data_IF_932658126968
#
_entry.id   IF_932658126968
#
_cell.length_a   1.000
_cell.length_b   1.000
_cell.length_c   1.000
_cell.angle_alpha   90.00
_cell.angle_beta   90.00
_cell.angle_gamma   90.00
#
_symmetry.space_group_name_H-M   'P 1'
#
loop_
_entity.id
_entity.type
_entity.pdbx_description
1 polymer ?
#
# COMPACT_ATOMS: atom_id res chain seq x y z
N UNK A 1 13.45 -12.16 5.96
CA UNK A 1 14.15 -12.03 4.47
C UNK A 1 13.61 -10.91 3.77
N UNK A 2 12.27 -10.94 3.97
CA UNK A 2 11.64 -9.72 3.18
C UNK A 2 11.91 -8.67 3.69
N UNK A 3 12.54 -8.49 4.91
CA UNK A 3 13.24 -6.86 5.14
C UNK A 3 14.18 -6.27 4.29
N UNK A 4 15.22 -6.94 4.00
CA UNK A 4 15.91 -7.22 3.26
C UNK A 4 15.71 -6.98 1.69
N UNK A 5 14.61 -7.41 1.07
CA UNK A 5 14.31 -7.18 -0.53
C UNK A 5 13.56 -6.27 -1.03
N UNK A 6 12.59 -5.06 -0.03
CA UNK A 6 12.77 -4.14 -0.06
C UNK A 6 13.44 -2.56 -0.15
N UNK A 7 14.08 -2.93 1.20
CA UNK A 7 15.65 -2.16 1.31
C UNK A 7 16.51 -2.22 -0.16
N UNK A 8 16.83 -3.97 -0.32
CA UNK A 8 17.47 -4.14 -1.76
C UNK A 8 16.39 -3.79 -2.84
N UNK A 9 15.40 -3.62 -3.32
CA UNK A 9 14.44 -3.32 -4.52
C UNK A 9 14.38 -1.11 -4.15
N UNK A 10 14.75 -0.55 -3.51
CA UNK A 10 14.85 1.03 -3.43
C UNK A 10 16.29 1.13 -3.37
N UNK A 11 17.63 0.57 -2.49
CA UNK A 11 18.96 0.77 -3.11
C UNK A 11 19.21 0.60 -4.12
N UNK A 12 18.35 -0.41 -4.95
CA UNK A 12 18.97 -0.88 -6.34
C UNK A 12 18.86 0.12 -7.61
N UNK A 13 17.77 0.57 -7.71
CA UNK A 13 16.95 1.69 -8.35
C UNK A 13 18.09 2.64 -8.82
N UNK A 14 18.87 2.55 -9.78
CA UNK A 14 19.89 2.98 -10.61
C UNK A 14 19.33 4.26 -11.17
N UNK A 15 18.42 5.23 -11.08
CA UNK A 15 17.51 6.53 -10.99
C UNK A 15 18.23 6.49 -12.51
N UNK A 16 19.62 6.96 -12.91
CA UNK A 16 20.00 7.04 -14.21
C UNK A 16 19.60 5.91 -15.43
N UNK A 17 19.69 5.09 -14.85
CA UNK A 17 19.28 4.10 -16.16
C UNK A 17 17.79 3.78 -17.27
N UNK A 18 16.87 4.18 -15.59
CA UNK A 18 15.25 3.75 -16.32
C UNK A 18 14.76 5.09 -17.02
N UNK A 19 15.46 6.05 -17.48
CA UNK A 19 15.13 6.97 -18.45
C UNK A 19 14.33 7.01 -19.76
N UNK A 20 14.65 6.04 -20.24
CA UNK A 20 14.56 5.73 -22.07
C UNK A 20 13.09 4.91 -22.29
N UNK A 21 12.92 3.71 -20.73
CA UNK A 21 11.94 2.89 -21.19
C UNK A 21 10.84 2.76 -20.11
N UNK A 22 10.76 3.00 -18.80
CA UNK A 22 9.41 2.96 -18.45
C UNK A 22 8.12 3.17 -18.73
N UNK A 23 7.12 2.13 -18.13
CA UNK A 23 6.10 1.85 -18.39
C UNK A 23 4.94 3.05 -18.09
N UNK A 24 3.98 3.46 -18.72
CA UNK A 24 3.53 5.06 -17.97
C UNK A 24 2.35 4.60 -16.90
N UNK A 25 1.94 3.27 -16.89
CA UNK A 25 1.11 2.66 -15.62
C UNK A 25 2.60 2.13 -14.94
N UNK A 26 2.37 2.49 -13.17
CA UNK A 26 3.80 1.28 -12.54
C UNK A 26 3.15 1.62 -11.11
N UNK A 27 2.84 0.42 -10.72
CA UNK A 27 2.35 -0.03 -9.15
C UNK A 27 3.27 -0.02 -8.12
N UNK A 28 3.73 0.68 -7.10
CA UNK A 28 4.06 0.13 -6.00
C UNK A 28 3.78 -0.45 -4.90
N UNK A 29 3.82 -1.39 -4.39
CA UNK A 29 3.25 -1.76 -3.52
C UNK A 29 4.14 -1.71 -1.82
N UNK A 30 3.54 -1.43 -0.43
CA UNK A 30 4.30 -1.46 0.34
C UNK A 30 3.25 -2.13 1.71
N UNK A 31 3.78 -2.31 2.64
CA UNK A 31 3.31 -2.70 4.16
C UNK A 31 3.72 -1.88 4.93
N UNK A 32 4.62 -2.06 5.78
CA UNK A 32 4.92 -1.13 6.75
C UNK A 32 5.64 0.41 6.25
N UNK A 33 5.44 1.23 6.72
CA UNK A 33 6.17 2.50 6.44
C UNK A 33 6.48 3.03 8.05
N UNK A 34 8.33 2.40 8.35
CA UNK A 34 8.96 3.33 9.32
C UNK A 34 9.41 4.77 9.59
N UNK A 35 9.82 5.46 10.02
CA UNK A 35 10.05 7.04 9.85
C UNK A 35 11.35 6.89 8.92
N UNK A 36 12.35 6.29 9.04
CA UNK A 36 13.52 6.32 8.11
C UNK A 36 13.11 5.99 6.28
N UNK A 37 12.16 5.32 5.91
CA UNK A 37 11.29 4.94 5.20
C UNK A 37 10.92 6.29 4.06
N UNK A 38 10.00 7.02 5.32
CA UNK A 38 10.01 8.28 4.79
C UNK A 38 10.60 9.01 3.83
N UNK A 39 11.84 8.84 4.47
CA UNK A 39 12.51 9.60 3.38
C UNK A 39 12.81 9.41 2.34
N UNK A 40 12.66 8.20 1.84
CA UNK A 40 13.44 7.53 0.79
C UNK A 40 11.89 7.43 0.15
N UNK A 41 10.84 7.43 0.60
CA UNK A 41 9.27 7.94 -0.15
C UNK A 41 9.63 8.88 -0.94
N UNK A 42 9.79 9.85 0.03
CA UNK A 42 10.07 11.44 -0.33
C UNK A 42 11.06 11.45 -1.55
N UNK A 43 11.90 10.79 -1.84
CA UNK A 43 12.90 10.81 -2.92
C UNK A 43 11.88 10.23 -3.94
N UNK A 44 11.31 9.09 -3.85
CA UNK A 44 10.39 8.27 -4.68
C UNK A 44 9.36 9.01 -5.63
N UNK A 45 9.00 9.83 -4.93
CA UNK A 45 7.43 10.88 -5.20
C UNK A 45 8.21 11.64 -5.73
N UNK A 46 9.04 12.45 -5.37
CA UNK A 46 10.07 13.56 -5.96
C UNK A 46 10.39 13.30 -7.59
N UNK A 47 11.35 12.13 -7.93
CA UNK A 47 11.36 11.34 -8.66
C UNK A 47 10.42 11.05 -9.74
N UNK A 48 9.73 10.77 -9.45
CA UNK A 48 8.30 10.27 -9.99
C UNK A 48 7.63 11.69 -11.25
N UNK A 49 7.41 12.90 -10.07
CA UNK A 49 6.47 13.67 -10.00
C UNK A 49 7.62 14.64 -11.13
N UNK A 50 9.26 14.44 -11.39
CA UNK A 50 9.70 15.16 -11.43
C UNK A 50 10.02 15.03 -13.96
N UNK A 51 9.53 13.65 -13.45
CA UNK A 51 9.81 12.90 -15.23
C UNK A 51 8.06 12.57 -15.67
N UNK A 52 7.17 13.24 -14.85
CA UNK A 52 5.71 13.53 -15.59
C UNK A 52 4.67 12.86 -15.05
N UNK A 53 5.22 11.96 -13.52
CA UNK A 53 3.91 10.93 -13.19
C UNK A 53 3.39 11.42 -11.99
N UNK A 54 1.76 11.06 -12.73
CA UNK A 54 0.42 11.91 -11.20
C UNK A 54 0.62 10.46 -10.31
N UNK A 55 0.28 10.74 -9.52
CA UNK A 55 -0.13 9.80 -8.44
C UNK A 55 -1.50 9.66 -8.01
N UNK A 56 -2.21 8.74 -8.41
CA UNK A 56 -3.46 8.13 -8.32
C UNK A 56 -3.73 6.88 -7.36
N UNK A 57 -4.86 6.89 -7.12
CA UNK A 57 -5.56 5.47 -6.30
C UNK A 57 -5.70 4.35 -7.76
N UNK A 58 -5.72 3.22 -6.78
CA UNK A 58 -5.58 1.94 -7.57
C UNK A 58 -6.86 2.03 -8.55
N UNK A 59 -8.24 2.54 -8.12
CA UNK A 59 -9.31 2.83 -8.94
C UNK A 59 -9.18 3.65 -10.19
N UNK A 60 -8.82 4.92 -9.87
CA UNK A 60 -8.53 5.56 -10.85
C UNK A 60 -6.86 4.95 -12.06
N UNK A 61 -6.04 4.18 -11.48
CA UNK A 61 -5.22 3.76 -12.36
C UNK A 61 -6.06 2.55 -12.83
N UNK A 62 -6.86 1.66 -12.66
CA UNK A 62 -7.31 0.77 -13.49
C UNK A 62 -8.16 1.48 -15.03
N UNK A 63 -8.94 2.21 -14.16
CA UNK A 63 -9.97 3.09 -14.59
C UNK A 63 -8.88 4.02 -16.41
N UNK A 64 -8.22 4.68 -16.27
CA UNK A 64 -7.28 5.33 -16.86
C UNK A 64 -6.92 4.58 -18.15
N UNK A 65 -7.41 4.53 -19.49
CA UNK A 65 -7.08 3.46 -20.33
C UNK A 65 -6.12 4.33 -21.56
N UNK A 66 -6.06 5.62 -21.28
CA UNK A 66 -4.99 6.56 -21.93
C UNK A 66 -3.41 5.86 -22.34
N UNK A 67 -2.68 6.16 -22.75
CA UNK A 67 -0.99 5.55 -23.06
C UNK A 67 -0.32 6.76 -23.08
N UNK A 68 -1.26 7.93 -23.06
CA UNK A 68 0.08 9.33 -22.94
C UNK A 68 -0.05 10.07 -21.52
N UNK A 69 -1.17 9.19 -20.65
CA UNK A 69 -0.96 9.68 -19.22
C UNK A 69 -0.35 8.63 -18.89
N UNK A 70 0.65 9.38 -17.55
CA UNK A 70 1.89 8.95 -16.57
C UNK A 70 1.05 8.58 -14.83
N UNK A 71 1.34 7.64 -15.09
CA UNK A 71 0.77 7.44 -13.68
C UNK A 71 1.63 6.03 -12.22
N UNK A 72 1.56 6.82 -11.57
CA UNK A 72 2.23 5.91 -10.16
C UNK A 72 1.00 5.90 -9.48
N UNK A 73 0.86 4.32 -8.97
CA UNK A 73 -0.16 3.90 -8.03
C UNK A 73 0.60 3.52 -6.68
N UNK A 74 0.48 4.07 -5.80
CA UNK A 74 1.14 3.64 -4.28
C UNK A 74 -0.35 2.47 -3.90
N UNK A 75 0.06 1.60 -3.23
CA UNK A 75 -1.02 0.60 -2.08
C UNK A 75 0.13 0.12 -0.90
N UNK A 76 -0.85 0.22 0.30
CA UNK A 76 -0.21 -0.26 1.41
C UNK A 76 -0.86 -1.57 2.04
N UNK A 77 -0.63 -2.48 1.93
CA UNK A 77 -1.38 -3.74 2.67
C UNK A 77 -0.87 -4.52 4.04
N UNK A 78 -1.64 -5.26 4.57
CA UNK A 78 -1.93 -5.39 5.97
C UNK A 78 -2.73 -4.72 6.82
N UNK A 79 -2.65 -3.50 6.67
CA UNK A 79 -3.50 -2.72 7.84
C UNK A 79 -2.88 -2.24 8.73
N UNK A 80 -1.28 -1.76 9.10
CA UNK A 80 -0.35 -1.14 9.64
C UNK A 80 -0.63 0.09 10.33
N UNK A 81 -0.95 0.97 11.32
CA UNK A 81 -1.17 1.77 12.19
C UNK A 81 -0.06 2.67 11.68
N UNK A 82 1.37 2.45 11.02
CA UNK A 82 2.14 3.32 10.58
C UNK A 82 2.09 4.00 9.61
N UNK A 83 0.97 3.50 8.90
CA UNK A 83 0.36 4.35 7.66
C UNK A 83 0.67 5.86 7.76
N UNK A 84 -0.50 6.46 8.95
CA UNK A 84 -0.59 7.33 9.38
C UNK A 84 0.72 8.66 9.38
N UNK A 85 2.13 8.01 9.47
CA UNK A 85 2.98 8.43 9.34
C UNK A 85 3.10 9.29 7.71
N UNK A 86 2.66 9.00 6.64
CA UNK A 86 2.24 9.19 5.51
C UNK A 86 1.65 10.34 5.14
N UNK A 87 0.71 10.31 5.95
CA UNK A 87 -0.59 11.67 5.42
C UNK A 87 0.20 12.61 5.26
N UNK A 88 1.20 13.35 5.88
CA UNK A 88 1.62 15.04 6.08
C UNK A 88 2.72 14.87 4.71
N UNK A 89 3.48 13.57 4.45
CA UNK A 89 4.48 13.27 3.07
C UNK A 89 3.30 13.12 1.64
N UNK A 90 2.26 12.84 1.73
CA UNK A 90 1.19 12.62 0.78
C UNK A 90 1.04 14.21 0.42
N UNK A 91 0.22 14.79 1.83
CA UNK A 91 -0.60 16.13 1.61
C UNK A 91 0.29 17.06 0.76
N UNK A 92 1.73 17.00 1.03
CA UNK A 92 3.09 17.88 1.21
C UNK A 92 3.21 18.07 -0.82
N UNK A 93 3.11 16.50 -1.70
CA UNK A 93 3.24 16.44 -2.60
C UNK A 93 2.12 16.45 -3.72
N UNK A 94 0.90 16.01 -2.98
CA UNK A 94 -0.55 16.25 -3.72
C UNK A 94 -0.92 14.93 -3.99
N UNK A 95 -0.25 13.69 -3.42
CA UNK A 95 -0.04 12.25 -3.67
C UNK A 95 -1.35 11.06 -3.19
N UNK A 96 -2.02 10.17 -3.77
CA UNK A 96 -3.07 9.87 -3.78
C UNK A 96 -2.70 8.36 -3.67
N UNK A 97 -3.38 7.44 -2.75
CA UNK A 97 -2.58 6.32 -2.29
C UNK A 97 -3.93 5.28 -1.93
N UNK A 98 -3.76 3.71 -2.54
CA UNK A 98 -5.02 2.98 -1.34
C UNK A 98 -4.16 2.69 -0.78
N UNK A 99 -5.07 1.70 0.49
CA UNK A 99 -4.51 1.45 2.10
C UNK A 99 -5.71 0.02 1.51
N UNK A 100 -5.21 -0.92 1.68
CA UNK A 100 -5.84 -2.60 1.62
C UNK A 100 -5.81 -3.25 3.17
N UNK A 101 -6.68 -2.83 3.53
CA UNK A 101 -6.80 -3.68 5.12
C UNK A 101 -7.77 -5.02 5.20
N UNK A 102 -6.98 -5.68 5.69
CA UNK A 102 -7.67 -7.15 6.35
C UNK A 102 -9.19 -6.75 7.28
N UNK A 103 -10.36 -7.35 7.29
CA UNK A 103 -11.40 -6.65 7.87
C UNK A 103 -11.55 -7.74 8.82
N UNK A 104 -10.84 -8.60 9.39
CA UNK A 104 -10.46 -9.25 10.76
C UNK A 104 -9.98 -8.30 12.09
N UNK A 105 -9.35 -7.26 11.14
CA UNK A 105 -9.18 -6.09 12.36
C UNK A 105 -10.04 -5.47 13.32
N UNK A 106 -11.01 -5.39 12.62
CA UNK A 106 -12.22 -4.73 12.70
C UNK A 106 -13.55 -5.33 13.57
N UNK A 107 -13.21 -6.72 13.98
CA UNK A 107 -13.84 -7.84 14.72
C UNK A 107 -13.57 -7.75 16.08
N UNK A 108 -14.04 -8.51 16.99
CA UNK A 108 -13.75 -9.16 18.46
C UNK A 108 -13.38 -10.63 18.05
N UNK A 109 -12.78 -11.32 17.11
CA UNK A 109 -12.24 -12.51 16.96
C UNK A 109 -11.09 -12.38 17.27
N UNK A 110 -10.41 -13.65 17.64
CA UNK A 110 -8.98 -13.88 17.60
C UNK A 110 -8.24 -13.71 17.03
N UNK A 111 -7.19 -12.24 17.14
CA UNK A 111 -6.28 -12.34 15.83
C UNK A 111 -5.01 -13.09 16.03
N UNK A 112 -4.61 -13.53 16.70
CA UNK A 112 -3.34 -14.96 16.65
C UNK A 112 -2.36 -15.15 15.63
N UNK A 113 -3.26 -16.13 14.89
CA UNK A 113 -3.13 -16.46 13.67
C UNK A 113 -3.43 -15.13 12.52
N UNK A 114 -3.95 -14.19 12.50
CA UNK A 114 -3.85 -13.72 11.59
C UNK A 114 -2.56 -12.59 11.87
N UNK A 115 -2.41 -12.57 12.87
CA UNK A 115 -0.84 -11.41 13.09
C UNK A 115 0.21 -12.30 13.06
N UNK A 116 0.40 -13.86 13.07
CA UNK A 116 1.58 -14.28 12.57
C UNK A 116 1.32 -14.37 11.45
N UNK A 117 0.32 -14.38 10.09
CA UNK A 117 0.34 -14.69 8.95
C UNK A 117 0.96 -13.21 8.32
N UNK A 118 0.55 -12.59 8.99
CA UNK A 118 0.98 -11.08 8.66
C UNK A 118 2.55 -10.43 9.13
N UNK A 119 3.39 -11.50 9.98
CA UNK A 119 4.24 -11.36 10.33
C UNK A 119 4.12 -9.80 11.92
N UNK A 120 3.09 -9.77 12.02
CA UNK A 120 2.91 -8.89 13.10
C UNK A 120 2.93 -8.79 14.87
N UNK A 121 3.89 -8.28 15.11
CA UNK A 121 4.15 -8.69 16.73
C UNK A 121 3.33 -8.35 18.01
N UNK A 122 2.18 -7.30 17.39
CA UNK A 122 1.23 -7.24 17.91
C UNK A 122 0.30 -6.45 17.24
N UNK A 123 -1.56 -6.66 18.03
CA UNK A 123 -2.14 -6.03 17.27
C UNK A 123 -2.47 -4.25 17.53
N UNK A 124 -1.39 -3.64 18.92
CA UNK A 124 -1.47 -2.54 18.60
C UNK A 124 -0.57 -1.44 17.65
N UNK A 125 0.11 -2.46 16.73
CA UNK A 125 0.49 -1.85 15.38
C UNK A 125 -0.61 -2.25 14.13
N UNK A 126 -1.73 -2.52 14.80
CA UNK A 126 -2.71 -2.58 13.25
C UNK A 126 -3.32 -1.16 13.30
N UNK A 127 -3.50 -0.77 12.18
CA UNK A 127 -4.60 0.73 12.33
C UNK A 127 -6.41 0.28 12.76
N UNK A 128 -6.66 1.25 13.67
CA UNK A 128 -7.85 1.27 14.05
C UNK A 128 -9.02 2.50 13.07
N UNK A 129 -10.19 2.31 13.02
CA UNK A 129 -10.95 2.97 12.66
C UNK A 129 -10.71 4.33 12.67
N UNK A 130 -10.69 4.82 13.68
CA UNK A 130 -10.20 6.19 13.76
C UNK A 130 -9.43 6.94 12.50
N UNK A 131 -8.11 6.21 12.83
CA UNK A 131 -6.76 6.21 11.95
C UNK A 131 -7.10 5.78 10.56
N UNK A 132 -8.46 4.70 9.84
CA UNK A 132 -8.48 4.55 8.74
C UNK A 132 -9.63 5.36 8.42
N UNK A 133 -10.56 6.45 9.44
CA UNK A 133 -11.57 7.25 8.71
C UNK A 133 -10.32 8.85 8.61
N UNK A 134 -9.26 8.87 9.25
CA UNK A 134 -8.47 9.93 8.79
C UNK A 134 -7.66 9.47 7.46
N UNK A 135 -7.25 8.39 7.33
CA UNK A 135 -6.15 8.20 5.77
C UNK A 135 -7.86 8.75 4.79
N UNK A 136 -8.81 8.28 5.03
CA UNK A 136 -9.82 8.54 3.64
C UNK A 136 -10.30 9.67 3.58
N UNK A 137 -10.63 10.67 4.74
CA UNK A 137 -10.49 11.84 5.05
C UNK A 137 -9.75 13.34 4.12
N UNK A 138 -8.11 12.39 4.02
CA UNK A 138 -7.44 12.87 3.31
C UNK A 138 -7.38 12.85 2.21
N UNK A 139 -8.79 11.70 1.60
CA UNK A 139 -8.87 11.77 0.01
C UNK A 139 -8.00 10.71 -0.81
N UNK A 140 -7.63 9.47 0.23
CA UNK A 140 -7.44 8.14 0.00
C UNK A 140 -8.48 6.85 -0.23
N UNK A 141 -7.46 6.33 -1.19
CA UNK A 141 -8.63 5.08 -1.36
C UNK A 141 -8.31 4.19 -0.65
N UNK A 142 -9.51 3.51 0.18
CA UNK A 142 -9.47 2.24 1.16
C UNK A 142 -10.19 1.25 0.37
N UNK A 143 -8.80 -0.14 0.54
CA UNK A 143 -10.18 -1.22 -0.24
C UNK A 143 -9.77 -2.50 0.87
N UNK A 144 -10.25 -3.47 1.07
CA UNK A 144 -10.30 -4.89 1.47
C UNK A 144 -8.76 -5.97 0.75
N UNK A 145 -8.26 -6.30 2.16
CA UNK A 145 -6.94 -7.28 1.39
C UNK A 145 -7.80 -8.08 2.22
N UNK A 146 -8.47 -8.94 1.75
CA UNK A 146 -9.21 -10.68 2.70
C UNK A 146 -9.98 -10.41 3.91
N UNK A 147 -10.55 -11.49 4.46
CA UNK A 147 -10.80 -10.97 5.99
C UNK A 147 -9.75 -11.21 6.75
N UNK A 148 -9.48 -12.53 6.34
CA UNK A 148 -7.85 -13.29 7.44
C UNK A 148 -6.59 -14.15 6.45
N UNK A 149 -6.71 -12.93 5.68
CA UNK A 149 -4.90 -13.26 4.74
C UNK A 149 -4.66 -14.49 4.55
N UNK A 150 -6.17 -15.36 4.23
CA UNK A 150 -5.27 -16.89 4.25
C UNK A 150 -5.14 -16.62 2.42
N UNK A 151 -3.98 -17.81 2.25
CA UNK A 151 -3.89 -18.14 0.67
C UNK A 151 -4.93 -18.59 0.10
N UNK A 152 -5.73 -17.47 -0.84
CA UNK A 152 -6.58 -17.74 -1.61
C UNK A 152 -6.72 -19.25 -2.83
N UNK A 153 -5.43 -19.38 -3.03
CA UNK A 153 -5.11 -20.52 -4.15
C UNK A 153 -5.68 -21.83 -3.40
N UNK A 154 -5.49 -21.80 -1.86
CA UNK A 154 -5.60 -22.85 -1.14
C UNK A 154 -6.92 -23.19 -0.86
N UNK A 155 -7.80 -22.74 -0.97
CA UNK A 155 -9.48 -22.43 -0.21
C UNK A 155 -10.23 -23.20 -1.23
N UNK A 156 -11.08 -23.89 -0.91
CA UNK A 156 -12.34 -24.29 -1.37
C UNK A 156 -13.58 -23.25 -1.82
N UNK A 157 -14.78 -23.24 -2.35
CA UNK A 157 -15.30 -22.24 -2.87
C UNK A 157 -16.19 -21.57 -1.56
N UNK A 158 -16.80 -22.58 -0.58
CA UNK A 158 -17.31 -21.74 0.95
C UNK A 158 -16.20 -20.83 1.01
N UNK A 159 -14.72 -21.59 1.73
CA UNK A 159 -13.60 -20.60 2.53
C UNK A 159 -13.61 -19.55 1.60
N UNK A 160 -13.13 -19.08 0.24
CA UNK A 160 -13.22 -18.38 -0.39
C UNK A 160 -14.21 -17.42 -0.64
N UNK A 161 -15.75 -17.43 -0.40
CA UNK A 161 -16.70 -16.98 -0.51
C UNK A 161 -16.89 -15.93 1.03
N UNK A 162 -16.10 -16.58 2.06
CA UNK A 162 -15.97 -16.26 3.46
C UNK A 162 -14.90 -15.22 3.64
N UNK A 163 -13.86 -15.50 2.38
CA UNK A 163 -12.57 -14.34 2.82
C UNK A 163 -12.74 -13.22 1.95
N UNK A 164 -14.07 -12.68 0.96
CA UNK A 164 -14.01 -12.26 0.07
C UNK A 164 -15.23 -11.29 0.51
N UNK A 165 -15.96 -11.94 0.99
CA UNK A 165 -17.43 -11.23 1.67
C UNK A 165 -17.23 -10.51 2.71
#
# INVERSE_FOLDING_TARGET
MLKQSLQASIRSINVMALRKDMPNKISLYLHETEKKELQDLEKIIIYFQSIGYEFVTINRFSKEISSEVKHVAITFDDGFSNWISTLDLFKKYNVKATYFVNTIQFTDLDLEKFLSDIRCDNSDLLINKNELSEIYNNGHEIGAHTHTHKTLSKLNLIELTEEIE
#
